data_IF_380568667973
#
_entry.id   IF_380568667973
#
_cell.length_a   1.000
_cell.length_b   1.000
_cell.length_c   1.000
_cell.angle_alpha   90.00
_cell.angle_beta   90.00
_cell.angle_gamma   90.00
#
_symmetry.space_group_name_H-M   'P 1'
#
loop_
_entity.id
_entity.type
_entity.pdbx_description
1 polymer ?
#
# COMPACT_ATOMS: atom_id res chain seq x y z
N UNK A 1 24.43 -18.61 2.05
CA UNK A 1 23.80 -17.63 3.09
C UNK A 1 22.50 -16.88 2.13
N UNK A 2 22.97 -16.39 0.56
CA UNK A 2 21.73 -16.52 -0.05
C UNK A 2 20.56 -17.49 -0.57
N UNK A 3 20.49 -18.63 -0.35
CA UNK A 3 20.02 -19.68 -0.41
C UNK A 3 18.47 -19.83 0.87
N UNK A 4 19.08 -19.24 2.04
CA UNK A 4 18.01 -19.26 3.36
C UNK A 4 17.58 -17.78 3.23
N UNK A 5 17.52 -16.50 2.27
CA UNK A 5 16.90 -15.88 1.99
C UNK A 5 15.51 -16.19 0.86
N UNK A 6 15.77 -17.13 -0.21
CA UNK A 6 14.87 -17.58 -0.93
C UNK A 6 14.25 -18.36 -0.65
N UNK A 7 14.01 -18.89 0.69
CA UNK A 7 13.25 -19.59 1.71
C UNK A 7 12.26 -18.98 2.36
N UNK A 8 12.57 -18.43 3.02
CA UNK A 8 11.66 -17.05 3.06
C UNK A 8 10.69 -16.54 2.71
N UNK A 9 10.85 -16.26 1.12
CA UNK A 9 9.79 -15.80 -0.08
C UNK A 9 8.35 -16.40 0.11
N UNK A 10 7.95 -17.45 0.65
CA UNK A 10 7.00 -18.00 0.45
C UNK A 10 5.76 -17.34 1.09
N UNK A 11 5.84 -15.85 0.67
CA UNK A 11 4.47 -15.14 1.22
C UNK A 11 3.05 -16.04 1.89
N UNK A 12 2.86 -16.15 2.68
CA UNK A 12 1.85 -17.06 3.59
C UNK A 12 0.28 -16.50 2.82
N UNK A 13 -0.37 -17.19 2.51
CA UNK A 13 -1.81 -16.87 1.86
C UNK A 13 -2.23 -15.76 2.95
N UNK A 14 -2.55 -16.30 3.69
CA UNK A 14 -2.69 -15.07 5.19
C UNK A 14 -2.23 -13.78 5.18
N UNK A 15 -1.10 -13.67 4.71
CA UNK A 15 -0.29 -12.28 5.17
C UNK A 15 -1.05 -11.43 3.72
N UNK A 16 -1.05 -11.99 2.62
CA UNK A 16 -1.18 -11.51 1.47
C UNK A 16 -2.80 -11.38 1.18
N UNK A 17 -3.55 -11.91 1.93
CA UNK A 17 -4.79 -11.35 2.20
C UNK A 17 -4.83 -10.32 3.22
N UNK A 18 -4.15 -10.05 4.24
CA UNK A 18 -3.92 -9.49 4.97
C UNK A 18 -3.39 -8.05 4.16
N UNK A 19 -2.49 -7.84 3.80
CA UNK A 19 -2.12 -7.14 2.87
C UNK A 19 -2.56 -6.50 2.15
N UNK A 20 -3.77 -7.01 1.28
CA UNK A 20 -4.92 -6.52 0.51
C UNK A 20 -5.89 -6.22 1.51
N UNK A 21 -6.20 -6.78 2.85
CA UNK A 21 -7.34 -5.66 3.34
C UNK A 21 -7.08 -4.66 3.83
N UNK A 22 -5.56 -4.56 3.99
CA UNK A 22 -4.94 -3.21 4.62
C UNK A 22 -4.69 -1.94 3.42
N UNK A 23 -4.79 -2.77 2.32
CA UNK A 23 -4.36 -2.09 1.07
C UNK A 23 -6.00 -1.46 0.63
N UNK A 24 -7.24 -2.39 0.93
CA UNK A 24 -8.58 -1.47 0.53
C UNK A 24 -8.80 0.00 1.55
N UNK A 25 -8.61 -1.05 2.86
CA UNK A 25 -8.66 -0.35 3.90
C UNK A 25 -8.12 1.31 4.13
N UNK A 26 -6.47 1.79 3.55
CA UNK A 26 -5.83 2.40 2.86
C UNK A 26 -6.25 3.29 1.74
N UNK A 27 -6.86 2.68 0.51
CA UNK A 27 -7.20 3.29 -0.33
C UNK A 27 -8.74 3.96 -0.01
N UNK A 28 -9.77 3.59 1.08
CA UNK A 28 -10.66 4.27 0.92
C UNK A 28 -10.71 5.19 2.41
N UNK A 29 -9.08 5.18 2.92
CA UNK A 29 -9.07 6.63 3.94
C UNK A 29 -8.56 7.96 2.81
N UNK A 30 -8.25 7.49 1.67
CA UNK A 30 -7.90 8.50 0.11
C UNK A 30 -9.06 9.46 -0.25
N UNK A 31 -10.11 8.38 -0.32
CA UNK A 31 -11.61 8.55 -0.53
C UNK A 31 -12.44 10.00 -0.05
N UNK A 32 -12.61 10.19 0.89
CA UNK A 32 -13.82 11.10 1.69
C UNK A 32 -12.45 11.94 1.72
N UNK A 33 -11.66 12.13 2.38
CA UNK A 33 -10.52 13.12 2.68
C UNK A 33 -9.49 13.98 1.36
N UNK A 34 -9.93 13.42 0.07
CA UNK A 34 -9.33 13.22 -1.03
C UNK A 34 -9.45 15.23 -0.82
N UNK A 35 -10.80 15.90 -0.55
CA UNK A 35 -11.03 17.30 -0.39
C UNK A 35 -10.00 18.14 0.83
N UNK A 36 -9.27 17.20 1.92
CA UNK A 36 -8.61 18.08 2.62
C UNK A 36 -7.37 17.67 3.10
N UNK A 37 -6.62 18.39 2.06
CA UNK A 37 -5.53 18.66 1.91
C UNK A 37 -4.62 18.14 3.30
N UNK A 38 -3.75 17.31 3.36
CA UNK A 38 -2.88 17.06 5.06
C UNK A 38 -3.33 16.08 5.99
N UNK A 39 -5.00 15.92 5.80
CA UNK A 39 -5.03 14.36 6.45
C UNK A 39 -5.61 13.40 5.87
N UNK A 40 -4.23 12.57 5.48
CA UNK A 40 -4.47 11.49 5.01
C UNK A 40 -4.51 10.48 5.71
N UNK A 41 -5.44 9.18 5.89
CA UNK A 41 -5.04 8.16 6.86
C UNK A 41 -4.45 7.17 5.90
N UNK A 42 -4.47 6.99 4.54
CA UNK A 42 -3.98 6.31 3.94
C UNK A 42 -2.37 6.14 3.93
N UNK A 43 -1.31 7.58 4.19
CA UNK A 43 -0.24 7.79 4.09
C UNK A 43 0.11 6.94 5.85
N UNK A 44 -0.73 7.08 6.69
CA UNK A 44 -0.23 6.35 8.24
C UNK A 44 -0.82 4.82 7.91
N UNK A 45 -1.62 4.48 7.52
CA UNK A 45 -1.72 3.20 7.20
C UNK A 45 -0.82 2.19 6.32
N UNK A 46 0.06 3.00 5.40
CA UNK A 46 0.89 2.32 4.35
C UNK A 46 2.64 2.45 5.72
N UNK A 47 2.71 3.52 5.81
CA UNK A 47 3.94 3.04 7.12
C UNK A 47 4.05 2.64 7.97
N UNK A 48 2.75 2.34 9.03
CA UNK A 48 2.86 1.08 9.85
C UNK A 48 2.87 -0.19 9.15
N UNK A 49 2.15 -0.50 8.15
CA UNK A 49 2.51 -1.80 7.39
C UNK A 49 3.96 -2.16 6.43
N UNK A 50 4.29 -0.88 6.41
CA UNK A 50 6.44 -1.00 6.73
C UNK A 50 6.85 -1.57 7.88
N UNK A 51 6.44 -0.78 8.65
CA UNK A 51 6.93 -0.89 10.09
C UNK A 51 6.80 -2.17 10.56
N UNK A 52 5.79 -2.82 10.56
CA UNK A 52 5.19 -4.03 10.98
C UNK A 52 5.65 -5.35 10.22
N UNK A 53 4.86 -5.47 8.87
CA UNK A 53 5.33 -6.51 8.07
C UNK A 53 7.08 -6.10 6.97
N UNK A 54 7.22 -5.37 7.31
CA UNK A 54 8.66 -4.72 6.33
C UNK A 54 8.59 -4.02 5.33
N UNK A 55 9.83 -3.48 4.68
CA UNK A 55 9.56 -2.24 3.64
C UNK A 55 8.72 -2.86 2.43
N UNK A 56 8.74 -4.57 2.07
CA UNK A 56 8.40 -5.00 0.69
C UNK A 56 6.76 -5.06 0.65
N UNK A 57 6.15 -5.07 2.09
CA UNK A 57 4.75 -5.11 2.72
C UNK A 57 4.38 -3.51 2.54
N UNK A 58 4.92 -2.87 2.99
CA UNK A 58 4.66 -1.29 2.89
C UNK A 58 4.54 -0.97 1.15
N UNK A 59 5.45 -1.21 0.46
CA UNK A 59 5.40 -1.20 -1.15
C UNK A 59 4.97 -1.42 -1.48
N UNK A 60 3.97 -2.78 -1.43
CA UNK A 60 2.84 -3.51 -1.57
C UNK A 60 1.30 -2.91 -1.06
N UNK A 61 1.31 -2.44 -0.18
CA UNK A 61 0.38 -1.56 0.18
C UNK A 61 -0.13 -0.02 -0.63
N UNK A 62 1.18 0.53 -0.24
CA UNK A 62 1.04 1.80 -0.79
C UNK A 62 0.76 2.04 -2.12
N UNK A 63 1.72 0.60 -2.70
CA UNK A 63 1.39 0.99 -4.14
C UNK A 63 0.03 0.37 -4.55
N UNK A 64 -0.84 -0.57 -3.80
CA UNK A 64 -1.64 -0.83 -4.33
C UNK A 64 -2.94 0.21 -3.92
N UNK A 65 -2.53 0.82 -2.46
CA UNK A 65 -3.47 2.18 -2.00
C UNK A 65 -4.07 2.84 -3.26
N UNK A 66 -2.65 3.47 -3.93
CA UNK A 66 -2.53 4.30 -5.22
C UNK A 66 -3.36 4.07 -6.20
N UNK A 67 -3.00 2.57 -6.46
CA UNK A 67 -3.30 2.43 -7.73
C UNK A 67 -5.27 2.41 -7.53
N UNK A 68 -5.47 1.60 -6.73
CA UNK A 68 -7.16 1.51 -5.94
C UNK A 68 -8.18 2.30 -6.04
N UNK A 69 -7.23 3.39 -5.60
CA UNK A 69 -8.05 4.55 -4.62
C UNK A 69 -8.06 5.22 -6.43
N UNK A 70 -7.19 5.31 -7.27
CA UNK A 70 -7.44 6.24 -8.43
C UNK A 70 -8.34 5.51 -9.39
N UNK A 71 -8.78 4.74 -8.76
CA UNK A 71 -10.13 3.77 -9.98
C UNK A 71 -11.21 4.63 -9.67
N UNK A 72 -11.30 5.35 -8.75
CA UNK A 72 -12.19 5.87 -8.42
C UNK A 72 -12.28 7.59 -8.08
N UNK A 73 -11.01 8.13 -8.11
CA UNK A 73 -10.13 9.41 -8.33
C UNK A 73 -9.73 9.70 -9.51
N UNK A 74 -9.84 8.68 -10.78
CA UNK A 74 -9.26 8.65 -11.71
C UNK A 74 -7.76 8.68 -12.08
N UNK A 75 -7.32 7.76 -12.94
CA UNK A 75 -6.03 7.55 -13.01
C UNK A 75 -5.29 8.50 -14.05
N UNK A 76 -4.28 8.65 -14.10
CA UNK A 76 -3.44 9.69 -15.04
C UNK A 76 -1.93 9.70 -14.79
N UNK A 77 -1.26 10.39 -15.41
CA UNK A 77 0.48 10.34 -15.51
C UNK A 77 1.44 10.14 -14.30
N UNK A 78 0.20 10.88 -13.01
CA UNK A 78 0.72 10.88 -11.26
C UNK A 78 0.70 9.57 -10.90
N UNK A 79 -0.29 8.63 -11.49
CA UNK A 79 -0.50 7.52 -10.95
C UNK A 79 1.12 6.12 -10.61
N UNK A 80 1.92 6.74 -11.91
CA UNK A 80 3.38 5.86 -11.12
C UNK A 80 3.86 6.45 -9.80
N UNK A 81 3.56 8.19 -10.15
CA UNK A 81 4.76 8.65 -9.27
C UNK A 81 4.37 8.18 -7.43
N UNK A 82 2.44 8.53 -7.44
CA UNK A 82 2.47 8.26 -6.58
C UNK A 82 2.22 6.85 -5.94
N UNK A 83 2.14 5.79 -6.67
CA UNK A 83 2.79 4.13 -6.46
C UNK A 83 4.33 4.36 -6.02
N UNK A 84 4.94 4.86 -6.97
CA UNK A 84 6.34 5.09 -5.82
C UNK A 84 6.62 5.94 -4.69
N UNK A 85 6.08 6.83 -4.40
CA UNK A 85 5.76 7.77 -3.46
C UNK A 85 5.58 7.14 -1.96
N UNK A 86 4.14 6.40 -2.17
CA UNK A 86 3.81 5.57 -1.29
C UNK A 86 4.11 4.04 -1.30
N UNK A 87 4.97 3.58 -2.17
CA UNK A 87 5.60 2.49 -2.39
C UNK A 87 6.69 2.98 -1.30
#
# INVERSE_FOLDING_TARGET
>A
MLYLWAQKAAVSSKEIVLLAALTAIAALGRIPFAAIPSVQPTTFIIMLSGCIFGPQAGFMVGAGAALVSNFFLGQGPWTPWQMIGWG
#
